data_IF_234325734985
#
_entry.id   IF_234325734985
#
_cell.length_a   1.000
_cell.length_b   1.000
_cell.length_c   1.000
_cell.angle_alpha   90.00
_cell.angle_beta   90.00
_cell.angle_gamma   90.00
#
_symmetry.space_group_name_H-M   'P 1'
#
loop_
_entity.id
_entity.type
_entity.pdbx_description
1 polymer ?
#
# COMPACT_ATOMS: atom_id res chain seq x y z
N UNK A 1 -40.02 7.36 40.76
CA UNK A 1 -39.57 6.67 40.86
C UNK A 1 -39.98 5.62 39.32
N UNK A 2 -39.08 5.98 37.83
CA UNK A 2 -39.52 5.32 36.65
C UNK A 2 -38.43 4.33 36.42
N UNK A 3 -39.38 3.01 35.91
CA UNK A 3 -38.23 2.27 35.84
C UNK A 3 -38.84 2.09 34.77
N UNK A 4 -37.61 2.40 33.62
CA UNK A 4 -37.19 2.46 32.10
C UNK A 4 -36.72 1.16 31.85
N UNK A 5 -38.30 0.26 31.34
CA UNK A 5 -37.76 -1.12 31.06
C UNK A 5 -37.02 -0.93 29.88
N UNK A 6 -35.68 -1.33 29.64
CA UNK A 6 -34.91 -1.79 28.59
C UNK A 6 -35.43 -2.60 27.57
N UNK A 7 -35.96 -2.15 26.45
CA UNK A 7 -36.31 -2.93 25.24
C UNK A 7 -35.13 -3.71 24.83
N UNK A 8 -34.62 -4.12 25.23
CA UNK A 8 -33.44 -4.49 24.80
C UNK A 8 -33.66 -5.39 23.76
N UNK A 9 -33.16 -5.33 22.75
CA UNK A 9 -33.13 -6.66 21.28
C UNK A 9 -32.36 -7.75 22.39
N UNK A 10 -33.02 -8.79 22.46
CA UNK A 10 -31.80 -10.01 23.20
C UNK A 10 -30.82 -10.34 22.13
N UNK A 11 -29.73 -10.60 23.06
CA UNK A 11 -28.83 -10.65 21.99
C UNK A 11 -29.17 -12.23 20.95
N UNK A 12 -29.07 -12.12 19.91
CA UNK A 12 -29.01 -13.22 19.20
C UNK A 12 -28.20 -14.36 19.45
N UNK A 13 -29.00 -15.60 19.58
CA UNK A 13 -28.52 -16.81 19.66
C UNK A 13 -27.69 -17.46 18.91
N UNK A 14 -26.96 -17.22 18.85
CA UNK A 14 -25.39 -18.10 17.69
C UNK A 14 -25.33 -19.42 17.80
N UNK A 15 -25.44 -20.01 16.62
CA UNK A 15 -24.50 -21.22 17.10
C UNK A 15 -23.48 -22.00 15.99
N UNK A 16 -22.34 -22.54 16.87
CA UNK A 16 -21.03 -22.72 16.08
C UNK A 16 -21.33 -24.36 15.45
N UNK A 17 -21.56 -24.41 13.96
CA UNK A 17 -21.72 -25.49 13.60
C UNK A 17 -20.51 -25.81 12.78
N UNK A 18 -19.97 -27.35 12.79
CA UNK A 18 -19.19 -27.75 12.21
C UNK A 18 -19.20 -28.37 10.63
N UNK A 19 -18.98 -27.94 9.58
CA UNK A 19 -18.71 -28.82 8.36
C UNK A 19 -18.19 -30.19 8.41
N UNK A 20 -18.65 -31.30 7.62
CA UNK A 20 -17.59 -32.34 7.30
C UNK A 20 -16.47 -32.06 6.79
N UNK A 21 -16.29 -31.11 6.49
CA UNK A 21 -14.72 -30.46 5.60
C UNK A 21 -13.87 -29.95 7.30
N UNK A 22 -14.53 -29.56 8.31
CA UNK A 22 -13.64 -29.21 9.27
C UNK A 22 -13.99 -27.82 9.34
N UNK A 23 -14.45 -26.84 8.97
CA UNK A 23 -14.71 -25.66 8.28
C UNK A 23 -15.98 -25.37 9.74
N UNK A 24 -15.79 -24.39 10.77
CA UNK A 24 -16.55 -23.64 11.51
C UNK A 24 -17.25 -22.67 11.10
N UNK A 25 -18.71 -22.58 11.25
CA UNK A 25 -19.41 -21.57 10.88
C UNK A 25 -20.54 -21.29 12.05
N UNK A 26 -20.61 -20.06 12.16
CA UNK A 26 -22.20 -19.14 13.05
C UNK A 26 -23.46 -19.24 12.60
N UNK A 27 -24.56 -20.39 12.40
CA UNK A 27 -25.73 -20.15 12.17
C UNK A 27 -26.96 -19.51 12.98
N UNK A 28 -28.03 -19.02 12.79
CA UNK A 28 -28.96 -18.88 13.24
C UNK A 28 -29.95 -19.16 12.47
N UNK A 29 -30.90 -19.84 14.06
CA UNK A 29 -32.43 -20.57 13.77
C UNK A 29 -33.34 -19.44 13.26
N UNK A 30 -33.56 -18.81 12.46
CA UNK A 30 -34.34 -17.70 12.28
C UNK A 30 -35.68 -18.72 11.55
N UNK A 31 -37.38 -18.97 12.35
CA UNK A 31 -38.11 -19.02 11.64
C UNK A 31 -38.46 -19.07 10.19
N UNK A 32 -37.76 -17.75 9.41
CA UNK A 32 -37.75 -17.25 8.47
C UNK A 32 -36.59 -18.65 7.54
N UNK A 33 -36.84 -19.28 7.57
CA UNK A 33 -36.44 -20.41 6.35
C UNK A 33 -35.62 -20.22 5.19
N UNK A 34 -35.14 -19.10 4.91
CA UNK A 34 -34.99 -18.42 3.54
C UNK A 34 -33.38 -17.61 3.45
N UNK A 35 -33.04 -17.56 4.88
CA UNK A 35 -31.90 -16.48 4.84
C UNK A 35 -30.32 -16.80 5.89
N UNK A 36 -29.82 -17.14 5.18
CA UNK A 36 -28.73 -17.85 6.11
C UNK A 36 -27.70 -16.48 6.23
N UNK A 37 -27.22 -15.77 7.14
CA UNK A 37 -26.19 -14.79 7.67
C UNK A 37 -24.88 -15.57 8.36
N UNK A 38 -23.79 -15.20 7.89
CA UNK A 38 -22.29 -15.92 8.02
C UNK A 38 -21.69 -14.35 9.36
N UNK A 39 -20.96 -15.29 10.11
CA UNK A 39 -20.25 -14.22 11.10
C UNK A 39 -18.62 -13.99 10.58
N UNK A 40 -17.88 -13.56 10.35
CA UNK A 40 -16.52 -13.71 10.40
C UNK A 40 -16.17 -12.73 11.29
N UNK A 41 -15.03 -13.72 11.79
CA UNK A 41 -14.28 -12.73 12.94
C UNK A 41 -13.14 -12.18 12.75
N UNK A 42 -12.56 -11.17 12.65
CA UNK A 42 -10.95 -10.96 11.75
C UNK A 42 -10.28 -10.71 13.33
N UNK A 43 -8.86 -11.34 13.11
CA UNK A 43 -7.93 -10.60 13.77
C UNK A 43 -7.35 -9.22 13.28
N UNK A 44 -7.63 -8.18 13.58
CA UNK A 44 -6.75 -6.82 13.10
C UNK A 44 -5.51 -7.24 14.27
N UNK A 45 -4.27 -6.92 13.32
CA UNK A 45 -2.64 -6.67 13.95
C UNK A 45 -2.53 -5.68 13.35
N UNK A 46 -1.72 -4.49 14.54
CA UNK A 46 -1.01 -3.73 14.24
C UNK A 46 0.52 -4.37 13.32
N UNK A 47 1.42 -4.02 12.36
CA UNK A 47 2.29 -3.98 11.81
C UNK A 47 3.34 -3.24 12.14
N UNK A 48 4.40 -4.11 12.67
CA UNK A 48 5.56 -3.11 13.48
C UNK A 48 6.45 -3.76 12.69
N UNK A 49 7.09 -2.60 11.90
CA UNK A 49 8.57 -2.79 11.50
C UNK A 49 9.69 -3.22 12.39
N UNK A 50 10.61 -4.35 11.96
CA UNK A 50 11.78 -4.83 12.50
C UNK A 50 12.64 -3.55 12.70
N UNK A 51 13.43 -3.19 13.42
CA UNK A 51 14.50 -2.19 13.75
C UNK A 51 15.43 -2.05 12.34
N UNK A 52 15.78 -3.31 11.91
CA UNK A 52 16.79 -3.35 10.87
C UNK A 52 16.08 -3.29 9.33
N UNK A 53 14.55 -2.82 9.22
CA UNK A 53 13.45 -2.58 8.29
C UNK A 53 13.30 -1.06 7.86
N UNK A 54 13.73 -0.57 9.68
CA UNK A 54 13.38 0.99 9.41
C UNK A 54 15.06 1.54 9.02
N UNK A 55 16.03 1.02 8.82
CA UNK A 55 17.63 1.35 8.25
C UNK A 55 16.87 1.55 6.53
N UNK A 56 16.20 2.80 6.46
CA UNK A 56 16.27 3.62 5.31
C UNK A 56 17.33 3.70 4.66
N UNK A 57 17.98 2.90 3.77
CA UNK A 57 18.91 3.31 3.21
C UNK A 57 18.77 4.41 2.13
N UNK A 58 19.67 5.61 3.53
CA UNK A 58 19.68 7.14 2.78
C UNK A 58 20.83 7.30 1.45
N UNK A 59 20.48 6.47 0.44
CA UNK A 59 20.77 6.51 -0.86
C UNK A 59 21.75 8.05 -1.15
N UNK A 60 20.82 8.96 -0.97
CA UNK A 60 20.50 10.44 -1.03
C UNK A 60 22.36 11.03 0.16
N UNK A 61 22.46 10.35 0.84
CA UNK A 61 23.78 10.96 2.27
C UNK A 61 24.82 10.84 1.69
N UNK A 62 25.09 9.59 1.20
CA UNK A 62 26.74 9.52 0.30
C UNK A 62 27.31 9.69 -0.82
N UNK A 63 26.12 10.64 -1.46
CA UNK A 63 26.92 11.42 -2.56
C UNK A 63 27.26 12.66 -1.94
N UNK A 64 28.68 13.26 -1.98
CA UNK A 64 28.95 14.38 -1.68
C UNK A 64 27.69 14.99 -2.96
N UNK A 65 27.67 16.74 -2.11
CA UNK A 65 26.21 17.69 -2.75
C UNK A 65 27.41 18.27 -3.79
N UNK A 66 29.04 17.85 -4.25
CA UNK A 66 29.32 18.39 -4.95
C UNK A 66 29.81 17.48 -6.71
N UNK A 67 29.70 16.05 -6.22
CA UNK A 67 29.24 15.36 -7.17
C UNK A 67 28.35 15.26 -8.18
N UNK A 68 26.57 15.70 -7.13
CA UNK A 68 25.76 15.60 -7.76
C UNK A 68 25.52 17.28 -8.83
N UNK A 69 26.01 17.86 -8.27
CA UNK A 69 26.52 19.44 -8.96
C UNK A 69 27.10 19.30 -10.34
N UNK A 70 28.27 18.41 -10.22
CA UNK A 70 29.04 17.70 -11.67
C UNK A 70 28.63 17.18 -12.21
N UNK A 71 27.86 16.36 -11.85
CA UNK A 71 27.07 15.30 -12.65
C UNK A 71 26.32 16.12 -13.73
N UNK A 72 25.33 17.03 -12.55
CA UNK A 72 24.16 18.04 -13.29
C UNK A 72 24.57 18.57 -14.12
N UNK A 73 25.85 19.24 -13.90
CA UNK A 73 26.61 20.24 -15.19
C UNK A 73 27.22 19.45 -15.77
N UNK A 74 27.53 18.52 -16.04
CA UNK A 74 28.50 17.74 -16.88
C UNK A 74 27.47 16.86 -18.19
N UNK A 75 26.30 16.56 -17.46
CA UNK A 75 24.93 16.17 -18.31
C UNK A 75 24.70 17.15 -18.94
N UNK A 76 24.16 18.78 -18.33
CA UNK A 76 23.63 19.82 -19.25
C UNK A 76 24.57 20.09 -20.41
N UNK A 77 26.06 19.80 -20.08
CA UNK A 77 27.31 20.34 -20.96
C UNK A 77 26.60 19.83 -22.52
N UNK A 78 26.93 18.04 -22.08
CA UNK A 78 26.47 17.18 -22.68
C UNK A 78 25.27 17.28 -23.67
N UNK A 79 24.45 17.37 -23.26
CA UNK A 79 23.10 18.11 -24.34
C UNK A 79 23.45 19.17 -24.99
N UNK A 80 23.68 20.78 -24.54
CA UNK A 80 24.04 21.40 -25.08
C UNK A 80 24.84 21.14 -26.47
N UNK A 81 26.12 20.32 -25.98
CA UNK A 81 27.01 20.19 -27.34
C UNK A 81 26.05 19.13 -28.63
N UNK A 82 25.51 17.85 -27.98
CA UNK A 82 25.17 17.18 -29.02
C UNK A 82 23.49 18.30 -29.66
N UNK A 83 22.72 18.86 -28.88
CA UNK A 83 21.50 19.84 -29.33
C UNK A 83 22.00 20.80 -30.20
N UNK A 84 22.77 21.25 -30.09
CA UNK A 84 23.47 22.45 -30.64
C UNK A 84 24.93 22.62 -31.39
N UNK A 85 25.48 21.91 -30.89
CA UNK A 85 26.80 21.70 -31.82
C UNK A 85 26.76 20.91 -33.24
N UNK A 86 26.28 19.63 -32.72
CA UNK A 86 26.59 18.29 -33.31
C UNK A 86 25.37 18.87 -34.75
N UNK A 87 24.21 19.16 -34.54
CA UNK A 87 23.74 19.98 -35.80
C UNK A 87 24.50 20.79 -36.44
N UNK A 88 24.84 22.14 -36.16
CA UNK A 88 25.69 23.10 -36.11
C UNK A 88 26.99 22.52 -36.99
N UNK A 89 27.46 21.66 -36.97
CA UNK A 89 28.69 20.68 -37.60
C UNK A 89 28.24 19.82 -38.46
N UNK A 90 27.02 19.50 -38.63
CA UNK A 90 26.23 18.19 -39.80
C UNK A 90 26.02 19.25 -40.69
N UNK A 91 25.41 20.53 -40.34
CA UNK A 91 25.02 21.32 -41.84
C UNK A 91 25.79 22.33 -42.14
N UNK A 92 27.14 22.33 -41.62
CA UNK A 92 28.35 22.93 -41.62
C UNK A 92 29.13 22.17 -42.47
N UNK A 93 29.88 21.24 -42.02
CA UNK A 93 30.19 20.31 -43.05
C UNK A 93 29.53 19.52 -44.53
N UNK A 94 28.81 19.61 -44.35
CA UNK A 94 27.75 18.98 -45.60
C UNK A 94 27.91 20.37 -46.56
N UNK A 95 28.69 21.58 -45.88
CA UNK A 95 28.62 22.82 -47.38
C UNK A 95 30.30 23.30 -47.99
N UNK A 96 31.43 22.02 -47.27
CA UNK A 96 32.89 21.67 -48.03
C UNK A 96 32.80 21.01 -48.27
#
# INVERSE_FOLDING_TARGET
>A
MGVLESMGVPEPQWILERTEGGSLFWRRDTDQKRRVKFRCDVDVKEFHRDAHELEECDWSSELPYGYQFLNVSLTCVFCLTITVMLPWYILLGKMS
#
